data_IF_248027558931
#
_entry.id   IF_248027558931
#
_cell.length_a   1.000
_cell.length_b   1.000
_cell.length_c   1.000
_cell.angle_alpha   90.00
_cell.angle_beta   90.00
_cell.angle_gamma   90.00
#
_symmetry.space_group_name_H-M   'P 1'
#
loop_
_entity.id
_entity.type
_entity.pdbx_description
1 polymer ?
#
# COMPACT_ATOMS: atom_id res chain seq x y z
N UNK A 1 32.86 -50.41 21.57
CA UNK A 1 32.72 -49.40 21.67
C UNK A 1 32.27 -48.46 19.70
N UNK A 2 31.32 -48.83 19.42
CA UNK A 2 30.63 -49.03 18.08
C UNK A 2 29.04 -48.77 17.79
N UNK A 3 28.55 -47.72 19.07
CA UNK A 3 27.17 -47.48 18.84
C UNK A 3 26.95 -46.16 19.44
N UNK A 4 27.74 -45.57 19.75
CA UNK A 4 27.03 -44.16 19.60
C UNK A 4 27.56 -43.02 18.45
N UNK A 5 27.89 -43.24 17.28
CA UNK A 5 28.36 -42.89 16.08
C UNK A 5 26.91 -42.83 15.39
N UNK A 6 26.42 -43.59 15.44
CA UNK A 6 25.08 -43.63 14.25
C UNK A 6 23.97 -43.23 15.20
N UNK A 7 23.53 -42.80 16.29
CA UNK A 7 22.90 -41.81 16.09
C UNK A 7 23.10 -40.67 16.44
N UNK A 8 24.12 -39.71 15.91
CA UNK A 8 24.51 -38.53 15.62
C UNK A 8 24.12 -38.52 14.46
N UNK A 9 24.02 -39.40 13.52
CA UNK A 9 23.57 -39.10 12.02
C UNK A 9 22.09 -39.29 11.51
N UNK A 10 21.59 -39.89 12.92
CA UNK A 10 20.25 -39.93 12.34
C UNK A 10 19.63 -38.71 12.94
N UNK A 11 20.23 -38.03 13.65
CA UNK A 11 19.65 -36.27 14.00
C UNK A 11 19.75 -35.42 13.36
N UNK A 12 21.07 -35.41 12.45
CA UNK A 12 20.77 -34.70 11.21
C UNK A 12 19.83 -34.94 10.28
N UNK A 13 19.60 -35.55 9.57
CA UNK A 13 18.32 -35.90 8.70
C UNK A 13 17.26 -35.50 9.26
N UNK A 14 16.56 -35.46 10.02
CA UNK A 14 15.07 -35.23 10.61
C UNK A 14 14.82 -33.98 11.09
N UNK A 15 16.16 -32.85 10.75
CA UNK A 15 16.36 -31.17 11.13
C UNK A 15 16.08 -30.48 9.58
N UNK A 16 16.63 -31.10 8.18
CA UNK A 16 16.13 -31.09 6.95
C UNK A 16 14.77 -31.29 6.41
N UNK A 17 13.97 -31.77 6.91
CA UNK A 17 12.78 -31.78 6.75
C UNK A 17 12.00 -30.76 7.17
N UNK A 18 12.14 -29.78 7.69
CA UNK A 18 11.11 -28.61 8.15
C UNK A 18 10.90 -27.42 7.75
N UNK A 19 12.12 -27.72 6.33
CA UNK A 19 11.99 -25.77 5.46
C UNK A 19 11.06 -26.55 4.30
N UNK A 20 9.96 -26.61 4.44
CA UNK A 20 8.65 -26.15 3.45
C UNK A 20 8.73 -25.43 3.59
N UNK A 21 8.90 -24.65 2.01
CA UNK A 21 9.02 -22.91 1.26
C UNK A 21 7.77 -23.09 0.82
N UNK A 22 7.29 -22.16 2.13
CA UNK A 22 6.57 -21.17 1.54
C UNK A 22 6.99 -20.30 0.60
N UNK A 23 6.37 -21.34 -0.57
CA UNK A 23 6.41 -20.59 -1.65
C UNK A 23 5.32 -19.70 -1.83
N UNK A 24 5.49 -18.14 -1.81
CA UNK A 24 4.86 -17.27 -2.12
C UNK A 24 3.94 -17.50 -3.49
N UNK A 25 3.12 -17.98 -2.99
CA UNK A 25 1.70 -18.69 -4.55
C UNK A 25 1.37 -16.55 -4.19
N UNK A 26 2.26 -15.51 -5.42
CA UNK A 26 0.63 -14.43 -5.67
C UNK A 26 -0.37 -14.99 -5.73
N UNK A 27 -1.15 -15.97 -5.08
CA UNK A 27 -2.56 -15.88 -5.33
C UNK A 27 -2.62 -14.68 -6.59
N UNK A 28 -2.97 -14.96 -7.37
CA UNK A 28 -3.41 -14.25 -8.71
C UNK A 28 -5.05 -13.38 -7.82
N UNK A 29 -5.31 -12.75 -7.58
CA UNK A 29 -6.43 -11.93 -7.02
C UNK A 29 -7.27 -12.78 -7.17
N UNK A 30 -8.19 -12.77 -6.21
CA UNK A 30 -9.42 -14.27 -6.34
C UNK A 30 -10.44 -13.73 -7.60
N UNK A 31 -10.36 -14.83 -8.05
CA UNK A 31 -11.44 -14.47 -9.32
C UNK A 31 -12.17 -14.16 -8.75
N UNK A 32 -12.98 -12.72 -9.30
CA UNK A 32 -14.25 -12.65 -9.00
C UNK A 32 -15.34 -12.93 -10.03
N UNK A 33 -16.45 -13.50 -9.09
CA UNK A 33 -17.48 -14.16 -10.25
C UNK A 33 -19.20 -13.44 -9.91
N UNK A 34 -19.68 -13.78 -11.06
CA UNK A 34 -21.26 -12.74 -11.53
C UNK A 34 -21.69 -13.70 -10.08
N UNK A 35 -22.58 -12.82 -9.64
CA UNK A 35 -23.99 -13.42 -8.75
C UNK A 35 -25.07 -12.93 -8.60
N UNK A 36 -26.20 -13.68 -9.26
CA UNK A 36 -27.56 -12.90 -9.52
C UNK A 36 -28.35 -13.46 -8.88
N UNK A 37 -29.58 -12.78 -8.22
CA UNK A 37 -30.71 -13.13 -7.26
C UNK A 37 -32.07 -13.59 -8.26
N UNK A 38 -33.01 -14.19 -8.49
CA UNK A 38 -34.21 -14.12 -8.55
C UNK A 38 -35.23 -14.94 -7.86
N UNK A 39 -36.61 -14.31 -7.78
CA UNK A 39 -37.66 -14.44 -6.71
C UNK A 39 -38.79 -13.84 -7.81
N UNK A 40 -39.85 -15.08 -7.40
CA UNK A 40 -40.88 -14.96 -7.59
C UNK A 40 -41.72 -13.54 -7.03
N UNK A 41 -42.57 -12.96 -7.07
CA UNK A 41 -43.47 -12.49 -6.41
C UNK A 41 -44.84 -13.04 -6.37
N UNK A 42 -45.40 -13.43 -5.31
CA UNK A 42 -47.02 -13.90 -4.99
C UNK A 42 -47.97 -13.12 -5.73
N UNK A 43 -48.38 -13.68 -6.54
CA UNK A 43 -49.13 -13.55 -7.72
C UNK A 43 -50.23 -12.96 -6.88
N UNK A 44 -50.56 -11.28 -6.81
CA UNK A 44 -51.58 -10.69 -6.26
C UNK A 44 -52.88 -10.87 -7.05
N UNK A 45 -53.66 -11.78 -6.29
CA UNK A 45 -55.21 -11.55 -6.99
C UNK A 45 -55.62 -10.18 -7.22
N UNK A 46 -55.99 -10.92 -8.63
CA UNK A 46 -56.62 -8.89 -9.55
C UNK A 46 -58.11 -9.08 -8.69
N UNK A 47 -58.49 -8.43 -7.53
CA UNK A 47 -59.62 -7.91 -6.57
C UNK A 47 -59.88 -6.58 -7.54
N UNK A 48 -61.18 -6.82 -8.11
CA UNK A 48 -61.07 -5.48 -9.27
C UNK A 48 -61.54 -4.10 -8.16
N UNK A 49 -60.51 -3.07 -8.87
CA UNK A 49 -60.07 -2.19 -8.12
C UNK A 49 -58.93 -1.19 -8.57
N UNK A 50 -58.54 -0.45 -9.15
CA UNK A 50 -57.83 -0.09 -9.45
C UNK A 50 -57.34 0.64 -8.58
N UNK A 51 -56.25 0.01 -8.30
CA UNK A 51 -54.96 0.24 -7.43
C UNK A 51 -53.50 -0.20 -7.75
N UNK A 52 -52.69 0.93 -8.32
CA UNK A 52 -51.78 0.42 -9.11
C UNK A 52 -50.89 0.22 -7.25
N UNK A 53 -50.40 -1.46 -7.92
CA UNK A 53 -49.34 -1.99 -6.78
C UNK A 53 -48.19 -1.84 -6.73
N UNK A 54 -47.52 -1.10 -5.59
CA UNK A 54 -46.10 -0.28 -5.83
C UNK A 54 -45.35 -1.62 -5.90
N UNK A 55 -44.68 -1.64 -6.80
CA UNK A 55 -43.87 -2.94 -7.90
C UNK A 55 -42.30 -2.54 -6.83
N UNK A 56 -41.55 -3.45 -6.36
CA UNK A 56 -40.37 -3.36 -5.85
C UNK A 56 -39.06 -3.18 -7.29
N UNK A 57 -38.01 -1.94 -6.69
CA UNK A 57 -36.96 -1.81 -7.45
C UNK A 57 -35.44 -1.75 -7.26
N UNK A 58 -35.44 -1.75 -6.02
CA UNK A 58 -34.47 -2.64 -5.47
C UNK A 58 -34.23 -3.33 -4.28
N UNK A 59 -33.39 -4.70 -4.84
CA UNK A 59 -32.88 -5.53 -3.48
C UNK A 59 -32.29 -5.09 -2.34
N UNK A 60 -32.53 -4.69 -0.78
CA UNK A 60 -31.26 -4.62 -0.17
C UNK A 60 -30.98 -6.32 0.49
N UNK A 61 -29.03 -6.71 0.37
CA UNK A 61 -29.22 -7.96 0.49
C UNK A 61 -27.63 -7.44 1.52
N UNK A 62 -27.88 -8.25 2.43
CA UNK A 62 -26.88 -8.15 3.60
C UNK A 62 -26.23 -9.70 3.34
N UNK A 63 -24.67 -9.63 3.27
CA UNK A 63 -24.21 -11.03 3.21
C UNK A 63 -22.95 -11.39 4.12
N UNK A 64 -22.76 -12.91 4.85
CA UNK A 64 -21.62 -13.23 5.60
C UNK A 64 -20.85 -14.23 4.66
N UNK A 65 -19.20 -14.63 4.83
CA UNK A 65 -18.94 -15.29 4.17
C UNK A 65 -18.87 -16.26 5.51
N UNK A 66 -18.00 -17.86 5.33
CA UNK A 66 -18.29 -18.81 6.21
C UNK A 66 -17.32 -18.66 7.13
N UNK A 67 -16.39 -17.81 7.25
CA UNK A 67 -15.62 -17.23 8.59
C UNK A 67 -17.09 -16.68 10.10
N UNK A 68 -18.12 -15.82 8.93
CA UNK A 68 -18.66 -15.28 10.05
C UNK A 68 -18.34 -13.35 9.32
N UNK A 69 -17.70 -13.39 8.71
CA UNK A 69 -17.15 -11.97 8.41
C UNK A 69 -18.60 -11.15 7.63
N UNK A 70 -18.87 -10.13 7.90
CA UNK A 70 -19.89 -9.47 7.30
C UNK A 70 -19.50 -9.01 5.43
N UNK A 71 -19.91 -9.08 4.49
CA UNK A 71 -19.38 -8.93 3.19
C UNK A 71 -20.04 -7.64 3.02
N UNK A 72 -21.35 -8.27 2.69
CA UNK A 72 -22.06 -6.98 2.89
C UNK A 72 -23.24 -6.51 3.54
N UNK A 73 -23.73 -5.23 3.79
CA UNK A 73 -24.51 -4.98 4.81
C UNK A 73 -25.89 -3.78 3.99
N UNK A 74 -26.87 -4.30 3.81
CA UNK A 74 -27.81 -3.92 3.36
C UNK A 74 -27.75 -3.36 1.73
N UNK A 75 -26.54 -3.62 0.92
CA UNK A 75 -26.38 -3.81 -0.36
C UNK A 75 -27.67 -3.25 -1.08
N UNK A 76 -27.78 -2.17 -1.61
CA UNK A 76 -28.45 -1.94 -3.04
C UNK A 76 -28.48 -2.42 -3.97
N UNK A 77 -28.89 -3.12 -4.36
CA UNK A 77 -29.17 -4.04 -5.58
C UNK A 77 -30.35 -3.45 -7.21
N UNK A 78 -30.23 -2.68 -8.27
CA UNK A 78 -31.27 -2.38 -9.04
C UNK A 78 -31.89 -4.01 -9.20
N UNK A 79 -32.99 -3.83 -9.68
CA UNK A 79 -34.33 -5.21 -10.11
C UNK A 79 -34.62 -4.58 -11.52
N UNK A 80 -34.54 -5.80 -12.12
CA UNK A 80 -34.91 -6.27 -13.46
C UNK A 80 -35.94 -6.69 -13.89
N UNK A 81 -36.83 -6.52 -15.01
CA UNK A 81 -37.84 -7.13 -14.83
C UNK A 81 -38.41 -8.13 -16.16
N UNK A 82 -38.40 -9.80 -15.39
CA UNK A 82 -38.60 -10.44 -16.95
C UNK A 82 -39.59 -11.49 -16.72
N UNK A 83 -40.83 -10.66 -17.54
CA UNK A 83 -41.78 -11.24 -17.80
C UNK A 83 -42.59 -11.50 -15.88
N UNK A 84 -42.98 -12.01 -15.33
CA UNK A 84 -43.42 -12.20 -14.53
C UNK A 84 -42.52 -12.26 -12.84
N UNK A 85 -41.03 -12.75 -13.56
CA UNK A 85 -39.71 -12.72 -12.24
C UNK A 85 -39.06 -11.41 -12.21
N UNK A 86 -38.54 -11.57 -11.08
CA UNK A 86 -37.60 -10.16 -10.83
C UNK A 86 -36.40 -10.84 -10.81
N UNK A 87 -35.27 -10.01 -10.96
CA UNK A 87 -33.84 -10.48 -11.38
C UNK A 87 -32.70 -9.23 -10.74
N UNK A 88 -31.67 -9.36 -9.87
CA UNK A 88 -30.91 -8.56 -10.03
C UNK A 88 -30.11 -7.95 -11.18
N UNK A 89 -29.33 -7.12 -10.99
CA UNK A 89 -28.15 -6.51 -11.93
C UNK A 89 -27.07 -8.01 -10.91
N UNK A 90 -26.17 -7.88 -11.67
CA UNK A 90 -24.94 -8.91 -11.14
C UNK A 90 -24.11 -8.28 -10.53
N UNK A 91 -23.87 -9.07 -9.20
CA UNK A 91 -23.04 -8.05 -8.01
C UNK A 91 -21.59 -9.66 -8.06
N UNK A 92 -20.29 -8.35 -8.40
CA UNK A 92 -19.18 -9.39 -7.75
C UNK A 92 -18.65 -9.90 -6.87
N UNK A 93 -18.34 -11.11 -6.50
CA UNK A 93 -18.13 -12.04 -5.56
C UNK A 93 -16.98 -12.53 -6.11
N UNK A 94 -16.03 -12.80 -4.85
CA UNK A 94 -14.73 -13.96 -4.93
C UNK A 94 -15.72 -15.36 -5.06
N UNK A 95 -14.64 -16.18 -5.55
CA UNK A 95 -14.70 -18.02 -4.87
C UNK A 95 -14.72 -18.28 -3.37
N UNK A 96 -16.09 -19.05 -3.04
CA UNK A 96 -16.50 -19.23 -1.24
C UNK A 96 -18.01 -19.36 -1.14
N UNK A 97 -18.02 -20.26 -0.07
CA UNK A 97 -19.23 -20.13 0.78
C UNK A 97 -20.06 -18.65 1.56
N UNK A 98 -20.75 -18.35 1.08
CA UNK A 98 -21.67 -17.38 1.48
C UNK A 98 -22.83 -17.59 2.47
N UNK A 99 -23.84 -16.85 3.28
CA UNK A 99 -24.42 -16.73 3.69
C UNK A 99 -25.53 -15.80 3.94
N UNK A 100 -26.60 -15.94 3.30
CA UNK A 100 -27.56 -14.34 2.88
C UNK A 100 -28.16 -14.39 4.62
N UNK A 101 -27.66 -13.13 4.82
CA UNK A 101 -28.35 -12.49 6.81
C UNK A 101 -29.67 -11.88 6.46
N UNK A 102 -29.68 -11.18 5.19
CA UNK A 102 -31.25 -10.31 5.22
C UNK A 102 -31.43 -10.22 3.52
N UNK A 103 -32.81 -10.28 3.52
CA UNK A 103 -32.70 -10.27 1.61
C UNK A 103 -34.25 -9.27 1.84
N UNK A 104 -34.25 -8.09 1.95
CA UNK A 104 -35.36 -6.82 1.22
C UNK A 104 -35.35 -6.24 0.20
N UNK A 105 -36.94 -6.39 -0.39
CA UNK A 105 -37.18 -5.90 -1.42
C UNK A 105 -38.02 -4.44 -1.21
N UNK A 106 -37.62 -3.51 -1.76
CA UNK A 106 -38.27 -1.81 -1.22
C UNK A 106 -38.37 -1.43 -2.42
N UNK A 107 -39.84 -0.26 -2.43
CA UNK A 107 -39.34 0.76 -3.41
C UNK A 107 -38.36 1.49 -3.57
N UNK A 108 -38.91 2.66 -4.62
CA UNK A 108 -37.71 4.06 -4.78
C UNK A 108 -37.97 5.13 -3.31
N UNK A 109 -38.78 5.07 -2.53
CA UNK A 109 -38.92 5.73 -1.14
C UNK A 109 -38.16 4.96 -0.40
N UNK A 110 -37.54 3.70 0.11
CA UNK A 110 -36.66 2.55 0.51
C UNK A 110 -37.85 1.90 1.42
N UNK A 111 -39.24 2.18 1.31
CA UNK A 111 -40.54 1.45 1.97
C UNK A 111 -39.95 -0.30 1.71
N UNK A 112 -40.10 -1.33 3.14
CA UNK A 112 -39.66 -2.43 2.56
C UNK A 112 -41.17 -2.97 2.20
N UNK A 113 -41.81 -3.58 0.62
CA UNK A 113 -42.34 -4.16 0.47
C UNK A 113 -42.30 -5.83 0.35
N UNK A 114 -41.16 -6.31 0.71
CA UNK A 114 -41.62 -7.79 0.43
C UNK A 114 -40.24 -8.04 1.34
N UNK A 115 -39.71 -9.31 2.05
CA UNK A 115 -38.67 -9.83 2.84
C UNK A 115 -38.60 -11.44 2.99
N UNK A 116 -37.99 -12.11 3.03
CA UNK A 116 -36.94 -13.25 3.12
C UNK A 116 -37.14 -13.54 4.80
N UNK A 117 -38.14 -14.30 5.24
CA UNK A 117 -38.10 -14.30 6.96
C UNK A 117 -36.73 -15.19 7.21
N UNK A 118 -37.11 -14.54 8.16
CA UNK A 118 -35.77 -15.53 9.22
C UNK A 118 -36.14 -17.19 9.66
N UNK A 119 -35.09 -17.86 10.02
CA UNK A 119 -35.98 -19.24 10.37
C UNK A 119 -36.72 -19.78 11.86
N UNK A 120 -36.24 -18.66 12.73
CA UNK A 120 -36.59 -18.75 13.80
C UNK A 120 -37.81 -17.42 13.97
N UNK A 121 -38.28 -17.05 12.91
CA UNK A 121 -39.35 -16.42 12.78
C UNK A 121 -40.60 -17.24 12.61
N UNK A 122 -42.18 -16.18 13.22
CA UNK A 122 -43.34 -16.58 12.95
C UNK A 122 -43.27 -17.22 11.42
N UNK A 123 -43.31 -16.95 10.27
CA UNK A 123 -43.25 -16.68 9.24
C UNK A 123 -42.18 -17.69 8.45
N UNK A 124 -41.31 -18.18 8.76
CA UNK A 124 -40.25 -18.99 8.47
C UNK A 124 -40.64 -20.11 7.76
N UNK A 125 -41.81 -20.64 8.52
CA UNK A 125 -42.81 -22.23 7.43
C UNK A 125 -42.91 -21.52 6.34
N UNK A 126 -43.23 -20.19 5.67
CA UNK A 126 -44.11 -19.87 4.86
C UNK A 126 -43.58 -19.81 3.79
N UNK A 127 -41.72 -20.08 3.64
CA UNK A 127 -41.35 -20.17 2.82
C UNK A 127 -40.32 -21.14 2.61
N UNK A 128 -39.47 -22.53 1.43
CA UNK A 128 -38.78 -23.08 1.74
C UNK A 128 -37.05 -23.00 2.06
N UNK A 129 -37.03 -21.66 1.84
CA UNK A 129 -35.58 -21.48 2.13
C UNK A 129 -35.79 -20.11 2.79
N UNK A 130 -35.69 -20.24 4.62
CA UNK A 130 -35.53 -19.08 5.14
C UNK A 130 -34.21 -18.30 5.37
N UNK A 131 -33.91 -17.61 6.01
CA UNK A 131 -32.39 -16.89 6.62
C UNK A 131 -32.07 -17.52 7.94
N UNK A 132 -30.81 -17.76 7.99
CA UNK A 132 -29.63 -17.34 6.59
C UNK A 132 -30.19 -18.56 6.28
N UNK A 133 -29.39 -18.21 4.68
CA UNK A 133 -29.53 -19.22 3.23
C UNK A 133 -28.05 -19.20 3.23
N UNK A 134 -27.42 -20.28 2.85
CA UNK A 134 -26.19 -20.47 2.26
C UNK A 134 -26.11 -20.54 0.55
N UNK A 135 -25.05 -20.45 0.16
CA UNK A 135 -24.85 -20.23 -1.23
C UNK A 135 -23.36 -20.50 -1.35
N UNK A 136 -22.55 -20.75 -2.85
CA UNK A 136 -21.66 -21.42 -2.99
C UNK A 136 -21.48 -20.77 -4.19
N UNK A 137 -20.21 -19.97 -4.40
CA UNK A 137 -19.39 -19.21 -5.49
C UNK A 137 -18.57 -20.04 -6.16
N UNK A 138 -18.68 -20.59 -7.64
CA UNK A 138 -17.25 -21.12 -7.76
C UNK A 138 -16.77 -20.90 -8.90
N UNK A 139 -15.67 -20.79 -9.28
CA UNK A 139 -14.58 -20.07 -10.48
C UNK A 139 -14.83 -20.13 -11.80
N UNK A 140 -16.19 -21.15 -12.45
CA UNK A 140 -15.92 -21.06 -13.54
C UNK A 140 -17.64 -20.88 -14.47
N UNK A 141 -18.16 -20.56 -13.09
CA UNK A 141 -19.97 -19.79 -14.26
C UNK A 141 -20.46 -18.66 -13.15
N UNK A 142 -21.22 -18.12 -13.79
CA UNK A 142 -22.22 -17.34 -13.28
C UNK A 142 -23.10 -17.74 -12.20
N UNK A 143 -23.38 -17.39 -11.49
CA UNK A 143 -24.05 -18.07 -9.79
C UNK A 143 -25.51 -17.61 -9.96
N UNK A 144 -27.07 -17.83 -10.60
CA UNK A 144 -27.94 -17.86 -10.27
C UNK A 144 -28.38 -18.76 -8.64
N UNK A 145 -28.76 -17.51 -7.96
CA UNK A 145 -29.77 -17.75 -6.52
C UNK A 145 -30.84 -17.53 -6.29
N UNK A 146 -32.12 -18.45 -6.13
CA UNK A 146 -33.57 -18.45 -6.36
C UNK A 146 -33.72 -18.17 -5.11
N UNK A 147 -34.50 -17.29 -4.38
CA UNK A 147 -35.28 -16.67 -3.06
C UNK A 147 -36.65 -16.74 -2.89
N UNK A 148 -37.34 -16.97 -2.24
CA UNK A 148 -38.93 -16.70 -1.56
C UNK A 148 -38.95 -15.73 -1.01
N UNK A 149 -39.98 -14.76 -1.05
CA UNK A 149 -40.13 -13.63 -0.16
C UNK A 149 -41.93 -13.45 0.15
N UNK A 150 -42.29 -12.74 1.29
CA UNK A 150 -43.64 -13.18 1.35
C UNK A 150 -43.77 -10.97 1.16
N UNK A 151 -44.74 -10.92 1.24
CA UNK A 151 -45.40 -9.18 1.53
C UNK A 151 -45.20 -8.68 3.01
N UNK A 152 -44.31 -7.53 2.96
CA UNK A 152 -44.56 -6.91 4.19
C UNK A 152 -45.65 -6.24 4.85
N UNK A 153 -46.33 -5.73 3.95
CA UNK A 153 -47.39 -4.94 3.94
C UNK A 153 -48.55 -5.09 5.15
N UNK A 154 -48.72 -6.56 5.70
CA UNK A 154 -49.48 -6.98 6.77
C UNK A 154 -49.20 -7.63 7.72
N UNK A 155 -47.68 -7.56 8.13
CA UNK A 155 -46.78 -7.74 9.35
C UNK A 155 -45.76 -7.16 9.26
N UNK A 156 -45.19 -7.21 10.86
CA UNK A 156 -44.57 -6.32 11.38
C UNK A 156 -43.09 -6.94 11.31
N UNK A 157 -42.13 -6.12 11.38
CA UNK A 157 -40.75 -6.60 11.18
C UNK A 157 -40.41 -7.87 12.03
N UNK A 158 -40.80 -8.43 13.21
CA UNK A 158 -40.81 -9.06 14.21
C UNK A 158 -41.15 -10.53 13.66
N UNK A 159 -42.45 -10.51 13.09
CA UNK A 159 -43.05 -11.97 12.43
C UNK A 159 -41.92 -12.25 11.38
N UNK A 160 -41.32 -11.71 10.53
CA UNK A 160 -40.02 -11.95 9.87
C UNK A 160 -38.43 -12.16 10.43
N UNK A 161 -38.65 -11.89 11.76
CA UNK A 161 -37.03 -11.87 12.66
C UNK A 161 -36.65 -10.67 12.47
N UNK A 162 -37.07 -10.09 11.94
CA UNK A 162 -36.47 -8.51 11.93
C UNK A 162 -36.56 -7.86 13.31
N UNK A 163 -35.30 -6.63 13.61
CA UNK A 163 -35.63 -5.65 15.04
C UNK A 163 -36.01 -4.77 14.44
N UNK A 164 -36.42 -4.30 13.26
CA UNK A 164 -36.55 -3.12 12.26
C UNK A 164 -36.30 -3.69 11.43
N UNK A 165 -37.17 -2.85 9.81
CA UNK A 165 -36.91 -2.53 8.43
C UNK A 165 -36.43 -1.98 7.91
N UNK A 166 -35.50 -0.91 9.37
CA UNK A 166 -35.01 0.62 9.36
C UNK A 166 -33.65 -0.10 8.49
N UNK A 167 -33.41 0.89 7.28
CA UNK A 167 -31.73 0.63 6.44
C UNK A 167 -31.21 1.45 6.79
N UNK A 168 -31.48 2.36 7.53
CA UNK A 168 -30.43 3.42 7.66
C UNK A 168 -29.62 3.20 8.67
N UNK A 169 -28.89 1.79 9.07
CA UNK A 169 -27.70 1.18 9.72
C UNK A 169 -26.42 1.91 9.50
N UNK A 170 -25.52 3.01 10.68
CA UNK A 170 -24.60 3.24 10.62
C UNK A 170 -23.54 2.43 10.06
N UNK A 171 -22.58 3.03 8.74
CA UNK A 171 -21.68 2.28 8.39
C UNK A 171 -20.52 2.20 8.77
N UNK A 172 -20.18 1.21 9.34
CA UNK A 172 -19.45 0.41 10.42
C UNK A 172 -17.64 0.13 9.24
N UNK A 173 -16.51 0.87 9.94
CA UNK A 173 -15.02 0.68 9.55
C UNK A 173 -14.12 0.65 10.19
N UNK A 174 -13.32 -0.17 10.16
CA UNK A 174 -12.35 -0.44 10.90
C UNK A 174 -10.87 0.32 10.80
N UNK A 175 -10.53 1.43 11.25
CA UNK A 175 -9.16 1.97 10.61
C UNK A 175 -7.92 1.69 11.59
N UNK A 176 -6.84 1.68 10.99
CA UNK A 176 -5.60 1.57 11.97
C UNK A 176 -4.42 2.45 11.64
N UNK A 177 -3.95 3.66 11.58
CA UNK A 177 -3.29 4.47 11.13
C UNK A 177 -1.80 4.00 11.67
N UNK A 178 -0.74 4.34 10.95
CA UNK A 178 0.97 3.74 11.29
C UNK A 178 1.27 4.91 10.44
N UNK A 179 2.71 4.95 11.00
CA UNK A 179 4.34 5.37 10.54
C UNK A 179 4.41 4.68 10.05
N UNK A 180 5.53 4.76 8.99
CA UNK A 180 6.30 4.08 8.27
C UNK A 180 7.85 4.15 8.73
N UNK A 181 8.48 3.47 9.66
CA UNK A 181 9.63 4.00 10.33
C UNK A 181 10.47 3.04 9.24
N UNK A 182 11.08 3.18 8.54
CA UNK A 182 12.07 2.25 7.48
C UNK A 182 10.94 0.98 7.52
N UNK A 183 11.44 -0.54 7.82
CA UNK A 183 10.94 -1.80 7.93
C UNK A 183 10.40 -2.30 9.29
N UNK A 184 9.69 -1.28 10.10
CA UNK A 184 8.85 -1.23 11.12
C UNK A 184 7.52 -0.02 10.41
N UNK A 185 6.09 -0.94 11.06
CA UNK A 185 4.83 0.03 10.93
C UNK A 185 4.55 0.47 12.62
N UNK A 186 4.53 1.41 12.66
CA UNK A 186 4.03 1.79 14.39
C UNK A 186 2.86 2.36 14.02
N UNK A 187 2.47 2.21 15.25
CA UNK A 187 0.43 2.39 15.48
C UNK A 187 0.69 3.53 15.65
N UNK A 188 0.09 4.46 15.02
CA UNK A 188 -0.30 6.00 16.30
C UNK A 188 -1.80 6.76 16.13
N UNK A 189 -1.72 7.57 17.30
CA UNK A 189 -2.91 8.34 16.92
C UNK A 189 -3.03 9.14 15.85
N UNK A 190 -4.11 9.92 15.32
CA UNK A 190 -4.85 10.78 13.96
C UNK A 190 -6.37 11.10 13.99
N UNK A 191 -6.16 11.85 13.72
CA UNK A 191 -7.84 12.50 13.19
C UNK A 191 -8.41 11.93 11.84
N UNK A 192 -9.36 11.78 11.83
CA UNK A 192 -10.28 11.43 10.51
C UNK A 192 -11.60 11.99 10.51
N UNK A 193 -12.13 12.74 9.39
CA UNK A 193 -12.92 12.90 8.63
C UNK A 193 -13.22 12.04 7.77
N UNK A 194 -15.04 12.26 7.64
CA UNK A 194 -15.57 11.35 6.42
C UNK A 194 -16.86 12.35 5.97
N UNK A 195 -16.36 12.60 4.44
CA UNK A 195 -17.17 13.66 3.98
C UNK A 195 -18.09 12.52 2.81
N UNK A 196 -19.14 13.27 2.63
CA UNK A 196 -20.14 13.16 1.13
C UNK A 196 -20.81 14.38 0.66
N UNK A 197 -19.85 13.99 -0.34
CA UNK A 197 -19.51 15.71 -1.08
C UNK A 197 -18.82 16.71 -0.69
N UNK A 198 -18.48 17.59 -0.94
CA UNK A 198 -17.72 18.86 -0.33
C UNK A 198 -17.54 19.54 0.57
N UNK A 199 -18.85 19.05 1.40
CA UNK A 199 -19.00 20.21 2.81
C UNK A 199 -20.51 20.14 3.13
N UNK A 200 -20.30 20.05 4.63
CA UNK A 200 -19.47 19.63 5.69
C UNK A 200 -19.36 18.40 6.05
N UNK A 201 -17.94 17.78 6.90
CA UNK A 201 -18.05 16.43 7.27
C UNK A 201 -19.09 15.64 7.86
N UNK A 202 -19.80 14.53 7.37
CA UNK A 202 -20.73 14.23 7.94
C UNK A 202 -20.03 13.34 9.39
N UNK A 203 -18.74 12.82 9.57
CA UNK A 203 -18.66 12.56 10.76
C UNK A 203 -16.82 13.10 11.22
N UNK A 204 -16.53 12.55 12.36
CA UNK A 204 -14.97 13.28 12.86
C UNK A 204 -14.53 12.02 14.00
N UNK A 205 -13.58 12.31 14.42
CA UNK A 205 -13.32 10.96 14.59
C UNK A 205 -11.96 11.51 15.44
N UNK A 206 -11.12 10.94 16.66
CA UNK A 206 -9.70 10.60 17.20
C UNK A 206 -9.51 9.38 17.61
N UNK A 207 -8.80 9.21 16.54
CA UNK A 207 -8.18 8.02 16.63
C UNK A 207 -7.16 7.53 17.21
N UNK A 208 -7.12 6.22 18.57
CA UNK A 208 -6.21 5.93 18.60
C UNK A 208 -4.99 5.57 18.56
N UNK A 209 -3.49 5.28 18.58
CA UNK A 209 -2.94 4.18 18.21
C UNK A 209 -3.03 2.57 18.63
N UNK A 210 -4.11 2.30 18.40
CA UNK A 210 -4.99 1.24 17.93
C UNK A 210 -5.71 0.69 16.61
N UNK A 211 -6.11 -0.35 16.29
CA UNK A 211 -7.41 -0.65 15.52
C UNK A 211 -8.81 0.57 15.91
N UNK A 212 -9.13 1.14 15.25
CA UNK A 212 -10.42 2.09 15.87
C UNK A 212 -11.50 1.52 15.44
N UNK A 213 -12.66 1.55 16.05
CA UNK A 213 -14.01 1.40 15.24
C UNK A 213 -14.54 2.36 15.11
N UNK A 214 -15.13 2.96 13.71
CA UNK A 214 -15.66 4.11 13.29
C UNK A 214 -17.17 3.97 12.88
N UNK A 215 -17.56 4.84 12.69
CA UNK A 215 -19.18 4.75 12.32
C UNK A 215 -19.83 6.01 11.55
N UNK A 216 -20.33 6.19 10.18
CA UNK A 216 -20.65 7.36 9.96
C UNK A 216 -22.03 6.94 8.90
N UNK A 217 -23.40 8.19 9.51
CA UNK A 217 -24.71 7.93 8.56
C UNK A 217 -24.45 7.90 6.78
N UNK A 218 -25.65 7.03 6.34
CA UNK A 218 -25.49 7.52 5.20
C UNK A 218 -25.46 6.00 4.00
N UNK A 219 -26.08 6.52 2.91
CA UNK A 219 -26.34 4.84 1.62
C UNK A 219 -25.25 4.44 1.84
N UNK A 220 -24.93 3.06 1.60
CA UNK A 220 -23.61 2.59 1.80
C UNK A 220 -23.18 2.11 0.20
N UNK A 221 -23.58 2.80 -0.43
CA UNK A 221 -23.39 2.85 -2.35
C UNK A 221 -22.86 4.02 -2.29
N UNK A 222 -22.54 4.63 -1.91
CA UNK A 222 -22.74 6.06 -2.20
C UNK A 222 -21.11 6.33 -2.09
N UNK A 223 -20.61 7.30 -2.93
CA UNK A 223 -19.11 7.72 -2.79
C UNK A 223 -19.02 8.89 -1.69
N UNK A 224 -17.91 8.14 -0.37
CA UNK A 224 -17.38 9.09 0.18
C UNK A 224 -15.87 9.51 0.64
N UNK A 225 -15.26 10.44 0.78
CA UNK A 225 -13.73 10.81 1.00
C UNK A 225 -13.55 11.05 2.25
N UNK A 226 -12.50 10.10 3.00
CA UNK A 226 -12.11 10.04 4.03
C UNK A 226 -10.44 10.32 4.31
N UNK A 227 -10.76 11.84 4.80
CA UNK A 227 -9.65 12.32 5.27
C UNK A 227 -8.72 11.79 6.60
N UNK A 228 -7.48 11.41 6.93
CA UNK A 228 -7.01 10.95 7.94
C UNK A 228 -5.42 12.48 8.31
N UNK A 229 -5.82 13.25 9.45
CA UNK A 229 -4.77 14.22 9.56
C UNK A 229 -3.99 13.73 10.79
N UNK A 230 -2.58 13.36 10.52
CA UNK A 230 -1.61 13.30 11.46
C UNK A 230 -0.47 14.54 11.55
N UNK A 231 -0.53 15.12 12.77
CA UNK A 231 0.64 16.50 12.93
C UNK A 231 1.81 16.49 12.42
N UNK A 232 2.08 16.76 11.26
CA UNK A 232 3.71 16.97 10.51
C UNK A 232 3.69 16.03 9.28
N UNK A 233 2.54 15.71 8.79
CA UNK A 233 2.42 14.49 7.36
C UNK A 233 1.04 15.93 6.32
N UNK A 234 1.40 15.24 5.38
CA UNK A 234 0.62 15.39 4.22
C UNK A 234 -0.99 14.73 4.62
N UNK A 235 -2.50 15.32 4.43
CA UNK A 235 -3.78 14.51 4.77
C UNK A 235 -3.83 13.43 4.35
N UNK A 236 -3.68 12.19 4.75
CA UNK A 236 -4.23 11.22 4.06
C UNK A 236 -5.46 10.96 3.66
N UNK A 237 -5.66 11.07 2.15
CA UNK A 237 -7.31 11.03 1.56
C UNK A 237 -7.44 9.82 0.79
N UNK A 238 -8.77 9.46 0.93
CA UNK A 238 -8.99 8.06 -0.14
C UNK A 238 -10.66 8.35 -0.26
N UNK A 239 -11.05 8.36 -1.34
CA UNK A 239 -12.10 8.68 -2.05
C UNK A 239 -12.69 6.47 -1.71
N UNK A 240 -13.90 6.64 -1.24
CA UNK A 240 -14.29 5.01 -1.62
C UNK A 240 -15.79 4.88 -1.23
N UNK A 241 -16.83 3.86 -2.00
CA UNK A 241 -17.86 3.18 -1.87
C UNK A 241 -17.86 2.54 -0.65
N UNK A 242 -18.67 2.59 0.39
CA UNK A 242 -18.66 2.04 1.46
C UNK A 242 -18.43 0.44 1.50
N UNK A 243 -19.65 0.01 0.49
CA UNK A 243 -20.18 -1.61 0.23
C UNK A 243 -18.92 -2.31 -0.27
N UNK A 244 -18.55 -1.50 -1.61
CA UNK A 244 -17.29 -1.80 -2.23
C UNK A 244 -15.83 -2.24 -1.28
N UNK A 245 -15.69 -0.94 0.02
CA UNK A 245 -14.72 -1.01 0.36
C UNK A 245 -14.92 -2.22 1.63
N UNK A 246 -15.83 -2.15 2.27
CA UNK A 246 -16.09 -3.71 3.31
C UNK A 246 -15.77 -4.81 2.80
N UNK A 247 -16.28 -5.06 1.67
CA UNK A 247 -16.31 -5.99 1.05
C UNK A 247 -14.68 -6.30 0.34
N UNK A 248 -13.75 -5.94 -0.06
CA UNK A 248 -12.66 -5.71 -0.16
C UNK A 248 -11.55 -6.24 0.68
N UNK A 249 -12.39 -5.52 1.98
CA UNK A 249 -11.36 -5.58 3.45
C UNK A 249 -11.58 -6.86 3.75
N UNK A 250 -12.77 -7.53 3.70
CA UNK A 250 -13.06 -8.91 4.26
C UNK A 250 -12.74 -9.37 5.81
N UNK A 251 -13.30 -7.75 6.65
CA UNK A 251 -13.49 -7.91 7.87
C UNK A 251 -11.95 -6.99 8.46
N UNK A 252 -10.48 -7.30 7.37
CA UNK A 252 -9.60 -6.14 8.02
C UNK A 252 -9.69 -5.11 8.35
N UNK A 253 -8.89 -4.05 9.10
CA UNK A 253 -9.07 -2.67 9.17
C UNK A 253 -8.49 -2.30 8.02
N UNK A 254 -9.14 -1.05 7.35
CA UNK A 254 -8.13 0.27 6.65
C UNK A 254 -6.97 0.56 7.09
N UNK A 255 -5.79 0.31 6.64
CA UNK A 255 -4.64 0.65 6.96
C UNK A 255 -4.07 1.80 6.56
N UNK A 256 -4.20 2.40 7.40
CA UNK A 256 -3.88 4.26 6.70
C UNK A 256 -2.04 4.38 7.08
N UNK A 257 -1.45 4.46 5.80
CA UNK A 257 0.08 4.33 6.27
C UNK A 257 1.02 6.15 6.21
N UNK A 258 1.62 6.51 6.93
CA UNK A 258 2.22 7.73 6.48
C UNK A 258 3.56 7.49 6.01
N UNK A 259 4.40 8.07 5.23
CA UNK A 259 5.33 7.99 5.40
C UNK A 259 6.27 9.00 5.75
N UNK A 260 7.41 8.65 6.24
CA UNK A 260 8.53 9.60 7.00
C UNK A 260 9.63 8.67 6.07
N UNK A 261 10.79 9.90 6.08
CA UNK A 261 12.30 10.12 5.37
C UNK A 261 13.09 9.52 7.11
N UNK A 262 13.95 8.64 7.12
CA UNK A 262 14.65 8.61 7.93
C UNK A 262 16.28 8.67 7.93
N UNK A 263 17.29 9.69 8.72
CA UNK A 263 18.21 9.34 8.71
C UNK A 263 19.12 9.34 9.59
N UNK A 264 19.75 8.47 9.79
CA UNK A 264 20.54 8.13 10.88
C UNK A 264 22.06 8.38 10.88
N UNK A 265 22.54 9.32 11.89
CA UNK A 265 23.82 9.73 11.86
C UNK A 265 24.10 9.78 13.19
N UNK A 266 25.89 9.45 13.07
CA UNK A 266 26.52 9.49 14.12
C UNK A 266 27.72 11.08 14.12
N UNK A 267 27.63 11.47 15.04
CA UNK A 267 27.93 13.21 15.27
C UNK A 267 29.08 12.93 15.84
N UNK A 268 29.78 11.93 16.51
CA UNK A 268 31.11 11.52 17.10
C UNK A 268 32.01 11.39 16.01
N UNK A 269 31.50 10.76 15.09
CA UNK A 269 32.18 10.27 13.85
C UNK A 269 32.00 11.43 12.64
N UNK A 270 32.59 11.77 11.76
CA UNK A 270 33.07 12.34 10.70
C UNK A 270 34.13 12.86 10.49
N UNK A 271 34.31 13.17 8.99
CA UNK A 271 35.25 13.85 8.08
C UNK A 271 35.66 15.09 8.21
N UNK A 272 34.94 16.22 8.90
CA UNK A 272 35.24 17.28 9.33
C UNK A 272 35.58 17.86 10.77
N UNK A 273 36.31 18.80 10.89
CA UNK A 273 35.93 18.92 12.34
C UNK A 273 34.64 19.80 12.89
N UNK A 274 34.13 20.02 12.05
CA UNK A 274 32.40 20.27 12.27
C UNK A 274 31.88 18.89 12.59
N UNK A 275 30.53 19.30 13.65
CA UNK A 275 29.71 18.36 13.45
C UNK A 275 28.17 19.17 13.01
N UNK A 276 28.14 19.43 12.19
CA UNK A 276 26.98 20.70 11.76
C UNK A 276 26.48 19.87 10.43
N UNK A 277 25.45 19.39 10.62
CA UNK A 277 24.84 18.62 9.79
C UNK A 277 23.59 19.57 7.88
N UNK A 278 24.25 19.21 7.26
CA UNK A 278 23.90 19.86 5.78
C UNK A 278 23.37 19.39 4.75
N UNK A 279 22.14 19.45 4.44
CA UNK A 279 21.32 18.99 3.90
C UNK A 279 20.58 19.73 2.61
N UNK A 280 20.65 19.81 1.08
CA UNK A 280 19.60 20.94 0.66
C UNK A 280 18.55 19.48 -0.27
N UNK A 281 17.79 20.15 -0.20
CA UNK A 281 16.37 19.71 -0.57
C UNK A 281 15.88 20.48 -1.89
N UNK A 282 15.84 19.94 -3.06
CA UNK A 282 15.34 20.44 -4.18
C UNK A 282 13.70 19.95 -4.34
N UNK A 283 13.09 20.98 -5.01
CA UNK A 283 11.40 19.74 -5.46
C UNK A 283 10.83 20.98 -5.97
N UNK A 284 9.49 20.64 -5.53
CA UNK A 284 8.45 21.47 -6.50
C UNK A 284 8.27 22.34 -5.51
N UNK A 285 7.95 23.90 -5.73
CA UNK A 285 8.03 24.73 -5.35
C UNK A 285 6.62 25.53 -4.05
N UNK A 286 7.01 25.62 -2.97
CA UNK A 286 5.62 25.73 -2.47
C UNK A 286 5.63 24.23 -1.22
N UNK A 287 6.23 23.02 -1.15
CA UNK A 287 5.98 22.06 -0.67
C UNK A 287 6.43 22.17 0.79
N UNK A 288 5.77 21.94 1.47
CA UNK A 288 6.06 21.45 3.15
C UNK A 288 6.68 20.74 3.65
N UNK A 289 7.74 20.55 4.12
CA UNK A 289 8.42 19.93 4.69
C UNK A 289 9.04 20.38 6.36
N UNK A 290 8.83 19.11 7.16
CA UNK A 290 8.81 19.30 8.75
C UNK A 290 10.02 18.40 9.06
N UNK A 291 11.24 19.08 9.94
CA UNK A 291 11.99 18.08 10.19
C UNK A 291 12.11 17.87 11.73
N UNK A 292 12.21 17.08 12.19
CA UNK A 292 12.86 16.56 13.55
C UNK A 292 14.08 15.92 13.81
N UNK A 293 15.10 16.74 14.49
CA UNK A 293 16.47 16.36 14.52
C UNK A 293 16.85 15.55 15.08
N UNK A 294 16.18 14.92 15.92
CA UNK A 294 16.20 13.72 17.03
C UNK A 294 17.65 14.04 18.17
N UNK A 295 17.46 15.03 18.61
CA UNK A 295 18.22 15.77 19.61
C UNK A 295 17.81 16.28 20.36
N UNK A 296 15.84 16.09 20.34
CA UNK A 296 15.09 17.19 21.06
C UNK A 296 15.19 18.54 20.84
N UNK A 297 15.85 18.80 19.99
CA UNK A 297 14.93 20.48 19.46
C UNK A 297 13.43 20.35 19.02
N UNK A 298 12.63 21.55 19.00
CA UNK A 298 11.38 21.82 18.53
C UNK A 298 11.70 21.20 17.03
N UNK A 299 11.05 20.26 16.55
CA UNK A 299 10.75 20.42 15.00
C UNK A 299 10.41 21.41 14.19
N UNK A 300 11.10 21.23 13.32
CA UNK A 300 10.98 23.15 11.90
C UNK A 300 10.72 22.52 10.81
N UNK A 301 10.10 23.60 10.18
CA UNK A 301 9.26 23.67 9.52
C UNK A 301 10.09 24.78 8.33
N UNK A 302 10.07 24.31 6.73
CA UNK A 302 10.72 24.05 6.32
C UNK A 302 9.56 24.08 4.50
N UNK A 303 9.77 25.32 3.16
CA UNK A 303 9.05 24.94 2.32
C UNK A 303 10.61 24.92 1.18
N UNK A 304 9.97 24.30 0.08
CA UNK A 304 10.85 23.68 -0.76
C UNK A 304 11.00 24.88 -1.92
N UNK A 305 12.53 25.15 -2.23
CA UNK A 305 13.77 24.71 -1.74
C UNK A 305 14.29 24.81 -1.18
N UNK A 306 14.86 23.61 0.06
CA UNK A 306 15.26 24.17 1.75
C UNK A 306 16.98 23.58 1.77
N UNK A 307 17.43 24.61 2.11
CA UNK A 307 18.64 24.55 3.11
C UNK A 307 18.80 23.82 4.31
N UNK A 308 18.87 22.91 4.89
CA UNK A 308 18.58 22.63 5.80
C UNK A 308 19.87 22.20 6.93
N UNK A 309 19.84 23.28 8.15
CA UNK A 309 21.63 23.31 8.91
C UNK A 309 21.15 22.79 10.06
N UNK A 310 21.89 22.09 10.85
CA UNK A 310 21.85 21.81 12.40
C UNK A 310 23.22 21.24 13.21
N UNK A 311 23.50 21.70 14.01
CA UNK A 311 25.05 21.68 14.94
C UNK A 311 24.23 20.28 16.07
N UNK A 312 25.03 19.44 15.96
CA UNK A 312 24.94 18.03 17.01
C UNK A 312 25.94 17.67 17.93
N UNK A 313 25.85 17.72 19.09
CA UNK A 313 26.55 17.23 20.27
C UNK A 313 26.98 15.58 19.68
N UNK A 314 28.71 15.35 19.79
CA UNK A 314 29.04 13.85 19.45
C UNK A 314 27.98 12.71 20.41
N UNK A 315 26.98 12.34 19.23
CA UNK A 315 26.28 11.41 20.14
C UNK A 315 25.50 10.83 18.46
N UNK A 316 24.68 9.73 18.78
CA UNK A 316 24.27 9.00 17.56
C UNK A 316 22.76 9.83 18.01
N UNK A 317 21.82 10.01 16.63
CA UNK A 317 20.85 10.46 16.18
C UNK A 317 19.89 10.39 14.81
N UNK A 318 18.77 10.10 15.06
CA UNK A 318 17.80 9.75 14.10
C UNK A 318 17.24 11.10 13.87
N UNK A 319 17.23 11.83 12.64
CA UNK A 319 16.79 12.86 11.49
C UNK A 319 15.48 12.09 11.12
N UNK A 320 14.38 12.48 11.67
CA UNK A 320 13.14 12.38 10.44
C UNK A 320 12.63 13.76 9.86
N UNK A 321 12.46 13.36 8.33
CA UNK A 321 12.19 14.49 7.61
C UNK A 321 9.82 14.08 7.59
N UNK A 322 9.52 14.81 7.23
CA UNK A 322 7.85 14.40 7.03
C UNK A 322 7.23 15.73 6.43
N UNK A 323 5.95 15.82 5.92
CA UNK A 323 5.55 16.33 4.78
C UNK A 323 5.19 15.84 3.64
N UNK A 324 5.65 16.88 2.27
CA UNK A 324 5.53 16.89 0.86
C UNK A 324 6.63 16.32 0.52
N UNK A 325 6.58 14.99 1.41
CA UNK A 325 8.24 14.11 0.68
C UNK A 325 8.25 13.58 -1.14
N UNK A 326 6.88 13.33 -1.40
CA UNK A 326 6.45 13.25 -2.82
C UNK A 326 6.89 14.14 -3.84
N UNK A 327 7.09 15.60 -3.33
CA UNK A 327 7.66 16.89 -3.79
C UNK A 327 8.96 16.99 -3.96
N UNK A 328 9.91 16.60 -3.45
CA UNK A 328 11.77 16.17 -3.53
C UNK A 328 11.72 15.68 -5.11
N UNK A 329 12.80 16.35 -5.43
CA UNK A 329 13.31 15.36 -6.55
C UNK A 329 14.72 15.57 -6.39
N UNK A 330 15.44 16.08 -5.70
CA UNK A 330 16.45 16.46 -5.17
C UNK A 330 16.98 16.08 -3.59
N UNK A 331 18.02 15.18 -3.81
CA UNK A 331 18.96 15.15 -2.40
C UNK A 331 20.12 15.38 -2.44
N UNK A 332 20.54 16.10 -1.79
CA UNK A 332 21.80 16.74 -1.46
C UNK A 332 22.63 16.82 -0.40
N UNK A 333 23.41 16.07 0.19
CA UNK A 333 23.80 15.73 1.65
C UNK A 333 25.98 16.90 1.22
N UNK A 334 25.54 17.82 2.62
CA UNK A 334 26.91 18.79 2.62
C UNK A 334 28.39 18.10 2.24
N UNK A 335 29.43 18.30 2.45
CA UNK A 335 30.48 17.74 2.17
C UNK A 335 31.11 17.88 4.13
N UNK A 336 31.90 16.95 4.33
CA UNK A 336 31.99 16.78 5.62
C UNK A 336 31.63 17.01 7.22
N UNK A 337 30.25 16.81 6.57
CA UNK A 337 29.28 16.35 8.11
C UNK A 337 29.45 15.29 8.83
N UNK A 338 28.71 14.99 10.13
CA UNK A 338 28.76 13.56 10.72
C UNK A 338 28.13 12.52 9.58
N UNK A 339 29.13 11.47 10.24
CA UNK A 339 29.03 9.98 9.49
C UNK A 339 27.19 9.52 9.57
N UNK A 340 26.85 9.39 8.33
CA UNK A 340 25.81 8.75 7.57
C UNK A 340 25.91 7.03 8.07
N UNK A 341 25.12 6.62 9.31
CA UNK A 341 24.94 5.52 9.32
C UNK A 341 24.08 4.49 8.23
N UNK A 342 22.62 5.23 8.24
CA UNK A 342 21.91 4.92 6.99
C UNK A 342 21.25 5.87 7.10
N UNK A 343 20.10 5.35 6.18
CA UNK A 343 19.11 6.53 5.12
C UNK A 343 18.05 5.38 4.85
N UNK A 344 16.80 5.83 5.07
CA UNK A 344 15.79 5.30 4.01
C UNK A 344 15.11 6.29 3.29
N UNK A 345 15.41 6.36 1.80
CA UNK A 345 14.70 6.82 0.66
C UNK A 345 13.56 6.90 0.11
N UNK A 346 12.50 5.73 0.42
CA UNK A 346 11.61 4.93 0.19
C UNK A 346 10.44 5.70 0.01
N UNK A 347 10.98 6.43 0.97
CA UNK A 347 9.49 7.89 0.66
C UNK A 347 9.10 8.81 -0.52
N UNK A 348 10.76 8.92 -1.03
CA UNK A 348 11.07 10.09 -1.94
C UNK A 348 10.78 9.35 -3.20
N UNK A 349 8.96 9.22 -3.69
CA UNK A 349 8.95 8.48 -4.45
C UNK A 349 9.35 9.72 -6.10
N UNK A 350 9.48 10.98 -5.72
CA UNK A 350 10.15 11.74 -7.51
C UNK A 350 11.43 12.20 -7.33
N UNK A 351 12.26 11.17 -6.00
CA UNK A 351 13.40 11.58 -6.31
C UNK A 351 14.41 10.74 -7.70
N UNK A 352 14.91 12.17 -8.08
CA UNK A 352 15.50 12.10 -9.75
C UNK A 352 17.40 12.15 -9.35
N UNK A 353 17.94 13.04 -8.29
CA UNK A 353 18.95 13.45 -8.67
C UNK A 353 19.35 12.93 -6.77
N UNK A 354 20.43 11.98 -6.84
CA UNK A 354 20.89 11.82 -5.21
C UNK A 354 22.30 12.38 -5.37
N UNK A 355 22.94 13.24 -4.56
CA UNK A 355 23.66 13.33 -3.95
C UNK A 355 24.60 13.33 -2.80
N UNK A 356 25.78 12.75 -2.61
CA UNK A 356 26.34 12.16 -1.16
C UNK A 356 28.23 12.63 -1.57
N UNK A 357 28.88 14.21 -1.36
CA UNK A 357 30.17 14.11 -2.05
C UNK A 357 30.88 14.12 -0.66
N UNK A 358 32.07 13.88 -0.51
CA UNK A 358 32.88 13.83 0.90
C UNK A 358 32.48 13.61 1.76
N UNK A 359 31.21 12.69 1.98
CA UNK A 359 30.68 12.90 3.61
C UNK A 359 31.04 11.17 4.10
N UNK A 360 30.79 10.48 5.59
CA UNK A 360 31.32 9.62 6.02
C UNK A 360 29.95 8.87 5.82
N UNK A 361 29.76 8.15 5.07
CA UNK A 361 28.92 6.94 4.52
C UNK A 361 27.36 7.61 3.92
N UNK A 362 26.53 6.58 3.39
CA UNK A 362 26.19 5.19 4.25
C UNK A 362 27.28 4.83 3.66
N UNK A 363 27.20 3.19 4.55
CA UNK A 363 27.52 1.90 4.45
C UNK A 363 26.82 1.19 2.95
N UNK A 364 25.60 1.51 3.04
CA UNK A 364 24.86 1.05 2.36
C UNK A 364 23.90 2.02 1.83
N UNK A 365 23.57 1.81 0.11
CA UNK A 365 22.25 2.80 0.07
C UNK A 365 21.20 2.43 -1.17
N UNK A 366 20.14 2.11 -0.48
CA UNK A 366 19.14 1.40 -1.69
C UNK A 366 18.27 2.32 -2.39
N UNK A 367 18.67 2.72 -3.70
CA UNK A 367 17.57 3.75 -4.40
C UNK A 367 16.57 2.77 -5.71
N UNK A 368 16.76 1.77 -5.03
CA UNK A 368 15.46 1.06 -6.01
C UNK A 368 14.15 1.20 -6.17
N UNK A 369 13.77 2.11 -5.29
CA UNK A 369 12.40 2.43 -5.55
C UNK A 369 12.20 4.09 -5.67
N UNK A 370 13.27 4.21 -6.34
CA UNK A 370 13.27 5.86 -6.79
C UNK A 370 13.69 5.80 -8.32
N UNK A 371 12.89 7.03 -9.28
CA UNK A 371 13.02 7.13 -10.42
C UNK A 371 14.30 8.21 -10.61
N UNK A 372 15.25 7.44 -10.24
CA UNK A 372 16.84 8.08 -10.45
C UNK A 372 17.30 8.24 -12.11
N UNK A 373 17.99 9.53 -11.82
CA UNK A 373 18.88 10.04 -12.96
C UNK A 373 20.20 10.18 -12.84
N UNK A 374 20.11 10.70 -12.13
CA UNK A 374 21.74 11.03 -11.08
C UNK A 374 22.21 10.88 -10.01
N UNK A 375 23.16 10.25 -9.59
CA UNK A 375 23.83 9.67 -8.88
C UNK A 375 25.17 10.23 -8.23
N UNK A 376 25.67 10.93 -7.66
CA UNK A 376 27.17 11.30 -7.49
C UNK A 376 27.41 11.00 -6.02
N UNK A 377 28.55 10.25 -5.75
CA UNK A 377 28.33 9.66 -4.00
C UNK A 377 30.35 9.49 -4.07
N UNK A 378 30.39 10.93 -4.86
CA UNK A 378 31.75 10.54 -4.87
C UNK A 378 32.62 11.02 -3.56
N UNK A 379 34.18 10.11 -3.31
CA UNK A 379 34.65 9.96 -2.02
C UNK A 379 33.44 9.62 -0.64
N UNK A 380 33.22 8.69 -0.93
CA UNK A 380 32.39 8.47 -0.03
C UNK A 380 33.38 6.82 0.52
N UNK A 381 34.21 7.03 1.68
CA UNK A 381 35.26 5.77 2.32
C UNK A 381 34.77 4.71 2.65
N UNK A 382 33.01 4.92 2.93
CA UNK A 382 32.76 3.95 3.81
C UNK A 382 31.48 3.06 2.66
N UNK A 383 30.91 3.36 1.90
CA UNK A 383 30.07 3.00 0.97
C UNK A 383 30.30 1.60 0.66
N UNK A 384 29.70 0.54 1.06
CA UNK A 384 30.13 -0.94 0.02
C UNK A 384 28.88 -1.43 -0.73
N UNK A 385 27.79 -1.07 -0.43
CA UNK A 385 26.55 -1.60 -1.33
C UNK A 385 26.04 0.13 -1.78
N UNK A 386 25.48 -0.10 -3.09
CA UNK A 386 24.75 0.50 -3.90
C UNK A 386 23.97 -0.16 -5.17
N UNK A 387 22.50 -0.10 -4.59
CA UNK A 387 21.42 -0.30 -5.59
C UNK A 387 20.83 0.46 -5.96
N UNK A 388 20.82 0.45 -7.58
CA UNK A 388 20.23 1.06 -8.14
C UNK A 388 19.12 0.96 -8.93
N UNK A 389 17.91 1.58 -9.48
CA UNK A 389 16.93 0.95 -9.61
C UNK A 389 16.43 0.78 -11.56
N UNK A 390 16.28 -0.26 -11.80
CA UNK A 390 16.26 -1.18 -12.83
C UNK A 390 14.57 -1.42 -13.29
N UNK A 391 14.56 -0.88 -14.26
CA UNK A 391 14.68 -0.34 -15.61
C UNK A 391 14.85 1.44 -14.74
N UNK A 392 15.72 2.48 -14.72
CA UNK A 392 15.60 3.87 -14.91
C UNK A 392 16.24 4.36 -15.91
N UNK A 393 16.24 6.03 -16.27
CA UNK A 393 16.15 6.77 -17.20
C UNK A 393 17.61 7.60 -16.72
N UNK A 394 18.79 6.54 -16.37
CA UNK A 394 19.96 6.65 -15.52
C UNK A 394 20.76 7.47 -16.77
N UNK A 395 21.56 8.74 -16.50
CA UNK A 395 22.19 9.34 -17.52
C UNK A 395 24.04 9.75 -16.54
N UNK A 396 23.65 10.06 -15.53
CA UNK A 396 24.90 10.56 -14.81
C UNK A 396 25.00 9.49 -13.13
N UNK A 397 26.62 8.66 -13.60
CA UNK A 397 26.66 8.02 -12.16
C UNK A 397 27.87 8.84 -11.51
N UNK A 398 28.22 8.66 -11.10
CA UNK A 398 29.51 9.19 -10.51
C UNK A 398 30.07 8.41 -8.93
N UNK A 399 30.94 7.79 -8.54
CA UNK A 399 31.53 6.76 -7.49
C UNK A 399 32.62 7.10 -7.06
N UNK A 400 33.27 8.21 -7.72
CA UNK A 400 35.20 8.39 -7.65
C UNK A 400 35.25 9.09 -6.99
N UNK A 401 36.15 8.18 -6.49
CA UNK A 401 37.52 8.39 -5.05
C UNK A 401 36.88 6.99 -3.89
N UNK A 402 38.12 6.95 -2.86
CA UNK A 402 38.10 6.41 -1.93
C UNK A 402 36.72 5.57 -2.06
N UNK A 403 36.30 4.34 -1.80
CA UNK A 403 35.03 4.09 -1.43
C UNK A 403 35.28 2.46 -1.41
N UNK A 404 34.42 1.28 -0.45
CA UNK A 404 34.59 0.07 0.11
C UNK A 404 34.11 -0.76 -0.81
N UNK A 405 33.44 -0.49 -2.51
CA UNK A 405 32.84 -1.14 -2.91
C UNK A 405 33.67 -2.42 -3.61
N UNK A 406 32.99 -3.77 -3.01
CA UNK A 406 34.43 -4.96 -4.01
C UNK A 406 33.92 -4.63 -5.60
N UNK A 407 34.75 -5.83 -6.12
CA UNK A 407 34.31 -6.03 -7.49
C UNK A 407 33.13 -6.64 -8.01
N UNK A 408 32.39 -7.56 -7.21
CA UNK A 408 30.86 -8.24 -7.74
C UNK A 408 29.90 -6.83 -7.41
N UNK A 409 30.42 -6.28 -6.61
CA UNK A 409 29.40 -4.42 -6.40
C UNK A 409 29.59 -3.85 -7.51
N UNK A 410 30.36 -3.65 -8.09
CA UNK A 410 31.10 -2.37 -8.87
C UNK A 410 30.80 -3.11 -10.04
N UNK A 411 30.62 -4.17 -10.24
CA UNK A 411 30.05 -4.76 -11.72
C UNK A 411 28.53 -5.53 -11.64
N UNK A 412 27.80 -5.06 -10.52
CA UNK A 412 26.11 -4.96 -10.26
C UNK A 412 25.78 -3.53 -10.60
N UNK A 413 26.56 -2.76 -10.39
CA UNK A 413 26.37 -1.60 -10.82
C UNK A 413 26.25 -0.96 -12.25
N UNK A 414 27.96 -1.67 -12.97
CA UNK A 414 27.63 -1.24 -13.98
C UNK A 414 26.98 -2.28 -14.90
N UNK A 415 26.69 -3.37 -14.73
CA UNK A 415 25.10 -4.06 -14.82
C UNK A 415 23.93 -3.36 -15.22
N UNK A 416 23.60 -2.66 -13.75
CA UNK A 416 22.27 -1.88 -13.85
C UNK A 416 21.92 -0.93 -14.85
N UNK A 417 23.33 -0.17 -14.63
CA UNK A 417 23.64 1.04 -15.95
C UNK A 417 23.31 0.46 -17.57
N UNK A 418 24.34 -0.34 -17.65
CA UNK A 418 23.93 -1.05 -18.93
C UNK A 418 22.33 -1.65 -19.54
N UNK A 419 21.83 -2.21 -18.23
CA UNK A 419 20.43 -2.82 -18.27
C UNK A 419 19.70 -1.65 -18.77
N UNK A 420 19.74 -0.72 -18.11
CA UNK A 420 18.83 0.38 -17.70
C UNK A 420 19.25 1.13 -19.27
N UNK A 421 20.25 1.34 -19.92
CA UNK A 421 20.81 1.92 -21.12
C UNK A 421 20.37 1.15 -22.14
N UNK A 422 20.20 0.08 -22.41
CA UNK A 422 19.88 -0.84 -23.45
C UNK A 422 18.02 0.12 -23.53
N UNK A 423 17.65 -0.94 -22.21
CA UNK A 423 15.98 -0.86 -21.82
C UNK A 423 15.71 0.81 -22.87
N UNK A 424 15.85 1.74 -21.98
CA UNK A 424 15.82 3.02 -23.13
C UNK A 424 16.60 3.35 -24.04
N UNK A 425 17.24 3.01 -24.62
CA UNK A 425 18.65 3.80 -25.35
C UNK A 425 19.06 5.15 -25.14
N UNK A 426 19.13 5.15 -23.96
CA UNK A 426 20.04 6.26 -23.58
C UNK A 426 21.35 6.76 -23.76
N UNK A 427 21.46 7.48 -24.71
CA UNK A 427 22.72 8.37 -25.03
C UNK A 427 23.64 9.06 -24.31
N UNK A 428 24.69 9.28 -24.48
CA UNK A 428 25.64 10.19 -24.06
C UNK A 428 25.68 10.35 -22.42
N UNK A 429 25.48 9.59 -22.05
CA UNK A 429 25.38 9.41 -20.45
C UNK A 429 26.86 9.43 -19.69
N UNK A 430 27.27 9.55 -18.65
CA UNK A 430 28.32 9.74 -17.90
C UNK A 430 28.46 8.71 -16.45
N UNK A 431 29.54 7.89 -16.45
CA UNK A 431 29.68 6.94 -15.61
C UNK A 431 31.38 7.12 -14.88
N UNK A 432 31.84 7.65 -13.83
CA UNK A 432 32.81 8.11 -12.98
C UNK A 432 33.29 6.87 -12.03
N UNK A 433 33.73 6.42 -12.16
CA UNK A 433 34.42 5.01 -11.23
C UNK A 433 36.11 6.04 -10.62
N UNK A 434 36.55 5.09 -9.51
CA UNK A 434 37.83 5.47 -9.43
C UNK A 434 39.15 5.99 -10.22
N UNK A 435 39.74 6.86 -10.56
CA UNK A 435 40.75 7.17 -11.29
C UNK A 435 42.00 6.35 -11.71
N UNK A 436 41.81 5.25 -10.40
CA UNK A 436 43.32 4.50 -10.41
C UNK A 436 42.79 2.61 -10.46
N UNK A 437 41.78 2.66 -10.91
CA UNK A 437 41.47 1.26 -10.89
C UNK A 437 42.19 0.25 -11.47
N UNK A 438 43.04 1.33 -12.38
CA UNK A 438 44.13 -0.52 -13.21
C UNK A 438 45.32 -0.57 -12.16
N UNK A 439 45.40 0.07 -11.00
CA UNK A 439 46.25 -0.68 -10.45
C UNK A 439 46.14 -0.58 -8.76
N UNK A 440 45.75 -1.63 -8.19
CA UNK A 440 44.72 -1.72 -6.68
C UNK A 440 45.98 -0.96 -5.49
N UNK A 441 45.39 0.10 -5.60
CA UNK A 441 45.98 0.98 -4.40
C UNK A 441 45.34 0.76 -3.85
N UNK A 442 44.46 -0.08 -3.05
CA UNK A 442 43.47 -0.22 -1.99
C UNK A 442 42.66 0.63 -1.15
N UNK A 443 42.27 2.09 -2.28
CA UNK A 443 41.09 2.54 -1.95
C UNK A 443 39.87 2.37 -2.82
N UNK A 444 39.72 1.86 -3.36
CA UNK A 444 38.73 1.30 -3.90
C UNK A 444 38.97 -0.09 -4.49
N UNK A 445 38.34 -1.33 -3.37
CA UNK A 445 38.28 -2.15 -2.88
C UNK A 445 38.42 -3.36 -4.16
N UNK A 446 37.85 -3.14 -5.34
CA UNK A 446 38.14 -3.68 -6.86
C UNK A 446 37.60 -2.97 -7.56
N UNK A 447 38.60 -3.45 -8.93
CA UNK A 447 38.26 -2.81 -10.70
C UNK A 447 37.28 -3.86 -10.37
N UNK A 448 36.29 -3.26 -11.37
CA UNK A 448 35.14 -4.37 -13.00
C UNK A 448 36.39 -5.21 -12.77
N UNK A 449 35.59 -6.28 -12.82
CA UNK A 449 36.13 -7.94 -13.94
C UNK A 449 35.73 -7.54 -14.81
N UNK A 450 36.37 -8.72 -16.50
CA UNK A 450 36.31 -8.62 -17.80
C UNK A 450 34.93 -8.70 -17.68
N UNK A 451 33.81 -9.26 -17.37
CA UNK A 451 32.54 -8.93 -17.83
C UNK A 451 32.14 -7.43 -17.27
N UNK A 452 32.65 -6.65 -16.86
CA UNK A 452 32.14 -5.38 -16.38
C UNK A 452 33.06 -4.69 -17.24
N UNK A 453 34.20 -4.61 -17.70
CA UNK A 453 34.95 -3.98 -18.76
C UNK A 453 34.24 -3.88 -19.63
N UNK A 454 33.53 -5.16 -20.58
CA UNK A 454 33.10 -5.35 -21.44
C UNK A 454 31.62 -4.59 -21.64
N UNK A 455 30.97 -4.47 -20.60
CA UNK A 455 29.67 -3.86 -20.62
C UNK A 455 30.00 -2.38 -20.27
N UNK A 456 31.27 -1.83 -20.15
CA UNK A 456 31.63 -0.50 -20.02
C UNK A 456 31.76 0.19 -21.57
N UNK A 457 33.00 -0.71 -22.05
CA UNK A 457 33.19 -0.35 -23.64
C UNK A 457 31.97 -0.63 -24.36
N UNK A 458 31.03 -1.25 -24.42
CA UNK A 458 30.06 -1.51 -25.02
C UNK A 458 28.87 -0.10 -24.68
N UNK A 459 28.95 0.79 -23.61
CA UNK A 459 28.44 1.52 -23.31
C UNK A 459 28.91 2.79 -23.73
N UNK A 460 30.18 2.83 -24.05
CA UNK A 460 30.86 3.70 -24.41
C UNK A 460 30.82 3.69 -25.96
N UNK A 461 31.21 2.65 -27.12
CA UNK A 461 31.08 2.33 -28.37
C UNK A 461 30.02 2.69 -28.65
N UNK A 462 28.82 1.88 -28.48
CA UNK A 462 27.71 1.67 -29.02
C UNK A 462 26.29 3.26 -28.41
N UNK A 463 26.81 3.37 -26.98
CA UNK A 463 25.62 4.43 -26.71
C UNK A 463 26.38 5.90 -26.30
N UNK A 464 28.03 6.00 -26.32
CA UNK A 464 28.46 7.10 -26.75
C UNK A 464 28.61 7.70 -25.25
N UNK A 465 28.85 6.63 -24.25
CA UNK A 465 28.74 7.57 -22.87
C UNK A 465 30.21 7.66 -23.06
N UNK A 466 30.16 8.61 -21.91
CA UNK A 466 31.45 9.22 -21.14
C UNK A 466 32.19 7.78 -20.02
N UNK A 467 32.87 7.75 -20.24
CA UNK A 467 33.39 6.56 -18.91
C UNK A 467 34.56 6.76 -18.34
N UNK A 468 34.79 7.15 -17.25
CA UNK A 468 36.38 7.27 -16.62
C UNK A 468 36.37 6.86 -15.48
N UNK A 469 37.97 6.50 -15.29
CA UNK A 469 38.42 6.41 -16.78
C UNK A 469 38.34 5.45 -17.81
N UNK A 470 38.58 5.89 -18.63
CA UNK A 470 38.76 5.01 -20.34
C UNK A 470 38.51 3.49 -20.34
N UNK A 471 37.15 2.75 -20.50
CA UNK A 471 38.12 1.43 -20.04
C UNK A 471 38.79 0.47 -21.65
N UNK A 472 38.74 1.65 -22.46
CA UNK A 472 40.33 0.90 -23.67
C UNK A 472 41.53 1.73 -23.25
N UNK A 473 41.99 2.49 -22.56
CA UNK A 473 43.04 3.24 -22.17
C UNK A 473 44.19 2.47 -21.63
#
# INVERSE_FOLDING_TARGET
>A
MTMKKYLLWIGLLIISATLHQCKNDVTDPAALQNVQFTFGLPSQSPSGGRTQAVEPTTLLLSLRNSWGDTVFTNKKIALLHIGSRLMTEPIQLSVGTYSITDFLLTDDDGTVLFATPKAESPLAQAVAHPLPYDFTVSGNDAVTVEMEVLAASESSPEDFGYVTFNINAPNVLRVAVFINQGNSLVLTAAHAAIYHLDNPPIATYNLGAKTNVISFPGDPDNEYRLYVDLNGFPTYTKTFIYSELAAALQGEPLKVIFHQLSIQIDAELGIGPGRDFHLNLEGVAGGAVNVDWGDGSPMEHFTLPAALFHSYLPLQYEITISGDLTYITAFRLGEGGPKIVGMDLTSLVQLSTFEAIHTAGPTSLDLSGNPITSVSLAGEPLLKHLVLPVPSFINDVNINGPNNLTTEEVDAIIKQIHDSVIFWNTQNGHLKLDQNWLTPTGQMVGPPSATGLEMLQDLKDHYHWQILPDPGA
#
